data_IF_413849667868
#
_entry.id   IF_413849667868
#
_cell.length_a   1.000
_cell.length_b   1.000
_cell.length_c   1.000
_cell.angle_alpha   90.00
_cell.angle_beta   90.00
_cell.angle_gamma   90.00
#
_symmetry.space_group_name_H-M   'P 1'
#
loop_
_entity.id
_entity.type
_entity.pdbx_description
1 polymer ?
#
# COMPACT_ATOMS: atom_id res chain seq x y z
N UNK A 1 -6.29 17.85 -2.62
CA UNK A 1 -5.63 18.49 -1.94
C UNK A 1 -4.41 17.63 -2.28
N UNK A 2 -3.27 18.81 -1.98
CA UNK A 2 -2.24 18.12 -1.91
C UNK A 2 -1.46 17.54 -0.94
N UNK A 3 -0.37 16.53 -1.15
CA UNK A 3 0.23 16.05 0.22
C UNK A 3 1.52 17.02 1.15
N UNK A 4 1.26 17.41 2.41
CA UNK A 4 2.23 18.31 3.08
C UNK A 4 2.60 17.39 4.07
N UNK A 5 3.22 18.09 5.01
CA UNK A 5 4.15 17.50 5.84
C UNK A 5 3.57 17.62 6.91
N UNK A 6 4.01 16.52 7.79
CA UNK A 6 2.81 16.12 9.00
C UNK A 6 1.42 15.20 8.73
N UNK A 7 1.44 15.19 7.09
CA UNK A 7 0.09 13.87 6.94
C UNK A 7 0.90 12.86 7.05
N UNK A 8 -0.20 11.52 7.40
CA UNK A 8 0.31 10.30 7.86
C UNK A 8 0.17 9.07 6.66
N UNK A 9 1.40 8.61 6.78
CA UNK A 9 1.07 7.53 5.48
C UNK A 9 1.24 6.15 6.28
N UNK A 10 1.23 5.06 5.04
CA UNK A 10 1.50 3.80 4.96
C UNK A 10 2.04 3.67 3.60
N UNK A 11 3.28 3.17 4.36
CA UNK A 11 3.84 1.97 2.75
C UNK A 11 4.31 0.61 2.89
N UNK A 12 3.81 -0.43 1.72
CA UNK A 12 4.45 -1.83 2.28
C UNK A 12 4.96 -2.17 0.71
N UNK A 13 6.16 -2.85 1.05
CA UNK A 13 6.66 -3.34 -0.27
C UNK A 13 6.70 -4.72 0.17
N UNK A 14 6.62 -5.47 -1.45
CA UNK A 14 6.65 -6.44 -1.39
C UNK A 14 7.93 -7.59 -2.54
N UNK A 15 8.29 -8.66 -2.13
CA UNK A 15 9.15 -9.37 -3.29
C UNK A 15 8.16 -10.62 -3.90
N UNK A 16 7.71 -10.75 -5.14
CA UNK A 16 7.06 -11.95 -4.63
C UNK A 16 7.48 -12.75 -6.01
N UNK A 17 7.44 -14.37 -5.99
CA UNK A 17 8.57 -14.97 -7.11
C UNK A 17 7.19 -14.99 -7.85
N UNK A 18 7.58 -14.69 -9.23
CA UNK A 18 6.50 -14.43 -10.39
C UNK A 18 5.99 -15.76 -10.44
N UNK A 19 5.60 -16.92 -10.21
CA UNK A 19 4.86 -17.91 -10.51
C UNK A 19 3.61 -17.33 -9.10
N UNK A 20 3.95 -16.89 -8.36
CA UNK A 20 3.01 -16.11 -7.17
C UNK A 20 2.49 -14.33 -7.27
N UNK A 21 2.40 -14.23 -8.59
CA UNK A 21 1.83 -13.13 -8.84
C UNK A 21 0.24 -12.41 -8.95
N UNK A 22 -0.20 -13.56 -9.57
CA UNK A 22 -1.44 -13.55 -9.19
C UNK A 22 -2.15 -13.70 -8.22
N UNK A 23 -1.97 -13.95 -7.12
CA UNK A 23 -2.39 -14.04 -5.83
C UNK A 23 -2.29 -12.77 -5.45
N UNK A 24 -1.01 -12.08 -5.75
CA UNK A 24 -0.73 -10.94 -5.07
C UNK A 24 -1.79 -9.94 -5.77
N UNK A 25 -2.14 -9.76 -7.08
CA UNK A 25 -2.77 -9.38 -7.68
C UNK A 25 -4.46 -8.72 -7.69
N UNK A 26 -4.58 -10.23 -7.40
CA UNK A 26 -6.05 -10.39 -6.30
C UNK A 26 -5.92 -10.02 -5.73
N UNK A 27 -5.39 -9.71 -4.76
CA UNK A 27 -5.30 -9.27 -3.52
C UNK A 27 -5.13 -7.91 -3.61
N UNK A 28 -4.59 -7.17 -4.51
CA UNK A 28 -4.48 -5.47 -5.07
C UNK A 28 -6.05 -5.52 -4.97
N UNK A 29 -6.66 -5.75 -6.19
CA UNK A 29 -7.65 -5.65 -6.59
C UNK A 29 -8.95 -6.00 -5.51
N UNK A 30 -8.78 -6.46 -5.05
CA UNK A 30 -10.11 -6.71 -3.46
C UNK A 30 -9.33 -5.62 -2.67
N UNK A 31 -8.35 -4.93 -2.35
CA UNK A 31 -8.08 -3.92 -1.34
C UNK A 31 -8.62 -2.91 -2.26
N UNK A 32 -8.54 -2.58 -3.24
CA UNK A 32 -8.55 -1.53 -4.03
C UNK A 32 -10.34 -0.84 -3.67
N UNK A 33 -10.78 -2.38 -4.27
CA UNK A 33 -12.39 -2.58 -4.36
C UNK A 33 -13.11 -1.84 -2.69
N UNK A 34 -12.36 -2.20 -1.75
CA UNK A 34 -12.54 -1.78 -0.34
C UNK A 34 -11.92 -0.30 0.16
N UNK A 35 -11.09 -0.10 -0.65
CA UNK A 35 -10.81 1.54 -0.54
C UNK A 35 -12.22 2.06 -1.15
N UNK A 36 -12.04 2.22 -2.15
CA UNK A 36 -13.40 2.84 -3.04
C UNK A 36 -14.41 2.71 -2.63
N UNK A 37 -14.89 1.57 -2.20
CA UNK A 37 -16.21 1.57 -0.97
C UNK A 37 -16.11 2.49 0.62
N UNK A 38 -14.87 2.71 0.61
CA UNK A 38 -15.27 3.00 2.34
C UNK A 38 -14.12 4.41 2.85
N UNK A 39 -13.62 4.96 1.53
CA UNK A 39 -12.92 5.65 2.08
C UNK A 39 -13.33 7.11 1.24
N UNK A 40 -12.85 8.35 1.86
CA UNK A 40 -13.27 9.65 1.38
C UNK A 40 -12.29 10.43 0.59
N UNK A 41 -12.47 11.21 -0.71
CA UNK A 41 -10.76 11.98 -1.31
C UNK A 41 -11.52 13.23 -0.88
N UNK A 42 -12.80 13.68 -0.01
CA UNK A 42 -12.94 15.34 0.77
C UNK A 42 -14.02 15.19 1.67
N UNK A 43 -14.16 16.00 2.11
CA UNK A 43 -15.17 16.33 3.61
C UNK A 43 -14.30 15.85 4.97
N UNK A 44 -15.49 15.62 5.73
CA UNK A 44 -15.45 15.40 7.39
C UNK A 44 -15.53 14.27 7.77
N UNK A 45 -15.52 13.36 6.55
CA UNK A 45 -15.90 11.87 7.46
C UNK A 45 -14.82 10.85 7.31
N UNK A 46 -14.22 10.76 8.00
CA UNK A 46 -12.89 9.77 8.20
C UNK A 46 -13.02 8.36 7.58
N UNK A 47 -12.41 7.24 6.84
CA UNK A 47 -11.06 7.51 6.49
C UNK A 47 -11.30 9.11 5.07
N UNK A 48 -9.84 9.83 5.34
CA UNK A 48 -10.11 11.31 4.33
C UNK A 48 -8.48 10.89 3.98
N UNK A 49 -8.22 10.28 2.56
CA UNK A 49 -7.07 9.80 1.98
C UNK A 49 -6.64 10.98 0.81
N UNK A 50 -5.60 11.19 0.79
CA UNK A 50 -4.92 11.82 0.06
C UNK A 50 -4.72 11.66 -1.33
N UNK A 51 -3.69 10.10 -1.00
CA UNK A 51 -3.44 9.36 -2.47
C UNK A 51 -3.45 8.03 -1.87
N UNK A 52 -4.06 6.98 -3.25
CA UNK A 52 -3.61 5.79 -3.06
C UNK A 52 -3.14 5.21 -4.08
N UNK A 53 -1.75 4.55 -4.02
CA UNK A 53 -1.29 3.97 -5.24
C UNK A 53 -0.64 2.48 -4.92
N UNK A 54 -0.66 1.83 -6.02
CA UNK A 54 0.05 0.32 -6.58
C UNK A 54 0.77 0.36 -7.41
N UNK A 55 1.92 0.16 -7.13
CA UNK A 55 2.92 0.03 -8.19
C UNK A 55 3.71 -1.72 -8.00
N UNK A 56 3.83 -2.11 -9.64
CA UNK A 56 4.31 -3.48 -9.56
C UNK A 56 4.94 -2.88 -10.94
N UNK A 57 6.28 -3.68 -10.53
CA UNK A 57 7.40 -4.11 -11.63
C UNK A 57 8.58 -5.53 -11.60
N UNK A 58 9.65 -5.71 -12.50
CA UNK A 58 10.27 -6.66 -12.03
C UNK A 58 11.35 -6.42 -10.81
N UNK A 59 11.90 -7.16 -10.49
CA UNK A 59 12.70 -6.61 -9.47
C UNK A 59 14.41 -6.83 -10.29
N UNK A 60 15.02 -5.92 -10.70
CA UNK A 60 16.35 -6.25 -11.15
C UNK A 60 17.16 -6.47 -10.14
N UNK A 61 18.34 -6.90 -11.11
CA UNK A 61 19.41 -7.54 -9.62
C UNK A 61 20.16 -6.14 -9.21
N UNK A 62 20.20 -4.83 -10.48
CA UNK A 62 20.83 -3.71 -9.85
C UNK A 62 19.41 -2.65 -9.89
N UNK A 63 19.29 -2.43 -8.63
CA UNK A 63 17.38 -1.44 -8.55
C UNK A 63 17.48 -0.30 -9.68
N UNK A 64 18.57 0.08 -10.26
CA UNK A 64 18.38 1.32 -11.19
C UNK A 64 18.77 1.19 -12.21
N UNK A 65 19.03 -0.14 -12.63
CA UNK A 65 19.98 -0.65 -13.78
C UNK A 65 18.72 -1.70 -14.51
N UNK A 66 17.54 -1.17 -15.51
CA UNK A 66 16.78 -2.31 -16.17
C UNK A 66 17.73 -3.39 -16.99
N UNK A 67 18.86 -2.62 -17.17
CA UNK A 67 19.79 -3.49 -18.06
C UNK A 67 20.58 -4.90 -17.22
N UNK A 68 20.53 -4.71 -15.84
CA UNK A 68 20.70 -5.90 -15.00
C UNK A 68 20.51 -7.27 -14.99
N UNK A 69 19.56 -7.09 -15.35
CA UNK A 69 18.62 -8.58 -15.85
C UNK A 69 17.56 -8.68 -14.43
N UNK A 70 16.96 -9.34 -14.95
CA UNK A 70 15.81 -9.96 -13.43
C UNK A 70 16.01 -10.71 -13.26
N UNK A 71 15.41 -10.58 -11.44
CA UNK A 71 15.81 -11.82 -10.95
C UNK A 71 14.76 -13.09 -10.58
N UNK A 72 13.73 -12.44 -11.24
CA UNK A 72 12.26 -13.78 -11.55
C UNK A 72 11.54 -13.27 -10.57
N UNK A 73 11.81 -12.37 -9.55
CA UNK A 73 10.97 -11.81 -8.61
C UNK A 73 10.06 -10.65 -9.44
N UNK A 74 8.98 -10.31 -8.63
CA UNK A 74 8.16 -9.32 -9.01
C UNK A 74 7.95 -8.31 -7.69
N UNK A 75 8.14 -7.15 -7.96
CA UNK A 75 7.94 -5.82 -6.62
C UNK A 75 6.73 -5.38 -6.80
N UNK A 76 6.01 -4.96 -5.51
CA UNK A 76 4.94 -4.58 -5.77
C UNK A 76 5.44 -3.18 -3.96
N UNK A 77 4.96 -2.04 -4.57
CA UNK A 77 4.56 -1.08 -3.68
C UNK A 77 3.60 -0.53 -3.40
N UNK A 78 3.05 -0.42 -2.22
CA UNK A 78 0.84 0.34 -1.56
C UNK A 78 1.75 1.34 -1.15
N UNK A 79 0.87 2.31 -1.09
CA UNK A 79 1.30 4.02 -0.48
C UNK A 79 0.05 4.82 -0.54
N UNK A 80 -0.42 4.87 0.58
CA UNK A 80 -1.21 5.48 1.67
C UNK A 80 -1.19 6.50 1.93
N UNK A 81 -1.96 7.74 1.72
CA UNK A 81 -1.61 8.92 2.48
C UNK A 81 -2.54 9.86 3.27
N UNK A 82 -3.09 9.95 4.28
CA UNK A 82 -3.67 10.40 4.68
C UNK A 82 -3.65 11.86 5.52
N UNK A 83 -4.79 12.37 5.64
CA UNK A 83 -4.46 13.46 6.21
C UNK A 83 -3.81 13.57 7.72
N UNK A 84 -4.42 12.63 8.66
CA UNK A 84 -4.40 12.81 9.86
C UNK A 84 -4.09 11.03 10.48
N UNK A 85 -3.76 11.24 11.88
CA UNK A 85 -3.57 9.51 12.42
C UNK A 85 -5.39 9.00 12.49
N UNK A 86 -6.18 9.79 12.68
CA UNK A 86 -7.61 9.69 12.61
C UNK A 86 -7.92 8.83 11.11
N UNK A 87 -7.54 9.10 9.74
CA UNK A 87 -7.76 8.25 8.65
C UNK A 87 -6.92 7.07 8.66
N UNK A 88 -5.51 6.81 8.92
CA UNK A 88 -4.87 5.71 9.04
C UNK A 88 -5.96 4.56 10.58
N UNK A 89 -6.35 4.99 11.35
CA UNK A 89 -7.05 4.48 12.35
C UNK A 89 -8.20 3.96 12.01
N UNK A 90 -9.11 4.51 11.35
CA UNK A 90 -10.43 4.36 10.75
C UNK A 90 -9.79 3.44 9.75
N UNK A 91 -9.07 3.43 8.95
CA UNK A 91 -8.49 2.62 7.87
C UNK A 91 -8.27 0.85 8.69
N UNK A 92 -7.62 1.08 9.24
CA UNK A 92 -7.14 -0.09 9.91
C UNK A 92 -8.51 -0.80 10.82
N UNK A 93 -9.75 -0.29 11.32
CA UNK A 93 -10.48 -0.43 11.81
C UNK A 93 -11.49 -1.04 10.77
N UNK A 94 -11.42 -0.93 9.64
CA UNK A 94 -12.63 -0.72 8.41
C UNK A 94 -12.09 -1.94 7.71
N UNK A 95 -10.87 -2.35 7.67
CA UNK A 95 -9.93 -3.06 6.96
C UNK A 95 -10.24 -4.29 7.64
N UNK A 96 -10.06 -4.36 9.11
CA UNK A 96 -9.98 -5.59 10.10
C UNK A 96 -11.16 -5.95 9.80
N UNK A 97 -12.42 -5.25 9.72
CA UNK A 97 -14.08 -5.98 9.55
C UNK A 97 -14.10 -6.35 8.39
N UNK A 98 -13.72 -6.43 7.50
CA UNK A 98 -13.35 -7.45 5.76
C UNK A 98 -12.15 -8.36 6.18
N UNK A 99 -12.98 -9.22 7.15
CA UNK A 99 -12.39 -10.31 7.87
C UNK A 99 -11.63 -11.50 6.75
N UNK A 100 -11.90 -11.77 5.56
CA UNK A 100 -11.13 -12.71 4.64
C UNK A 100 -10.26 -11.46 3.59
N UNK A 101 -10.25 -10.52 3.22
CA UNK A 101 -9.51 -9.66 2.53
C UNK A 101 -8.26 -9.63 3.72
N UNK A 102 -8.80 -9.37 4.99
CA UNK A 102 -7.73 -8.92 6.27
C UNK A 102 -6.84 -9.98 6.63
N UNK A 103 -6.91 -11.58 6.82
CA UNK A 103 -6.35 -12.58 6.67
C UNK A 103 -5.48 -12.53 5.53
N UNK A 104 -6.12 -12.84 4.29
CA UNK A 104 -5.27 -12.26 2.77
C UNK A 104 -3.74 -11.67 3.57
N UNK A 105 -4.49 -10.11 4.10
CA UNK A 105 -2.92 -9.47 3.89
C UNK A 105 -2.35 -9.96 4.90
N UNK A 106 -2.98 -10.45 6.16
CA UNK A 106 -1.69 -10.99 7.10
C UNK A 106 -0.67 -12.05 6.57
N UNK A 107 -1.66 -12.72 5.76
CA UNK A 107 -0.74 -14.14 5.24
C UNK A 107 0.42 -13.57 4.00
N UNK A 108 -0.02 -12.47 3.11
CA UNK A 108 0.97 -12.27 2.15
C UNK A 108 2.03 -11.44 3.08
N UNK A 109 1.70 -10.46 3.93
CA UNK A 109 2.68 -9.59 4.55
C UNK A 109 3.93 -10.99 5.05
N UNK A 110 3.28 -11.61 5.84
CA UNK A 110 4.24 -12.64 6.30
C UNK A 110 4.64 -13.31 5.61
N UNK A 111 4.59 -14.00 4.36
CA UNK A 111 5.19 -14.45 3.22
C UNK A 111 6.48 -13.83 2.58
N UNK A 112 5.28 -12.33 2.11
CA UNK A 112 6.35 -11.72 1.09
C UNK A 112 6.28 -10.13 1.25
N UNK A 113 6.29 -9.69 2.76
CA UNK A 113 6.36 -8.05 3.05
C UNK A 113 8.48 -8.20 2.92
N UNK A 114 8.89 -7.51 2.74
CA UNK A 114 10.10 -7.09 2.89
C UNK A 114 10.48 -5.27 3.60
N UNK A 115 9.89 -4.51 3.63
CA UNK A 115 9.34 -3.50 4.11
C UNK A 115 8.39 -3.22 4.54
N UNK A 116 8.01 -2.37 5.44
CA UNK A 116 6.75 -1.80 5.92
C UNK A 116 6.87 -0.19 6.89
N UNK A 117 5.97 0.67 6.26
CA UNK A 117 5.45 1.98 7.60
C UNK A 117 4.34 1.92 7.54
N UNK A 118 3.94 2.30 8.81
CA UNK A 118 2.65 2.05 9.33
C UNK A 118 2.00 2.68 10.20
N UNK A 119 1.72 4.10 9.19
CA UNK A 119 1.46 5.16 10.24
C UNK A 119 2.58 6.20 10.71
N UNK A 120 3.35 6.53 9.43
CA UNK A 120 4.56 6.88 9.36
C UNK A 120 4.47 8.85 8.96
N UNK A 121 4.83 10.00 9.81
CA UNK A 121 4.50 10.80 9.10
C UNK A 121 5.93 11.25 7.80
N UNK A 122 4.47 12.39 7.00
CA UNK A 122 5.30 12.58 5.64
C UNK A 122 6.66 14.07 6.30
N UNK A 123 7.81 13.60 5.85
CA UNK A 123 8.70 14.75 6.14
C UNK A 123 9.33 15.75 4.88
N UNK A 124 8.85 15.41 3.84
CA UNK A 124 9.50 15.85 2.66
C UNK A 124 8.09 15.80 1.60
N UNK A 125 7.51 16.87 1.11
CA UNK A 125 6.47 17.09 0.40
C UNK A 125 6.89 18.22 -0.88
N UNK A 126 6.31 18.19 -1.73
CA UNK A 126 6.17 19.35 -3.01
C UNK A 126 5.09 20.15 -2.53
N UNK A 127 5.32 20.85 -1.80
CA UNK A 127 3.92 21.97 -0.89
C UNK A 127 4.39 23.60 -1.78
#
# INVERSE_FOLDING_TARGET
>A
MSIKRGNIGFHVSFVVPNDATERMDQFIATHEQFMRESHHLSGDQEPIILSYSVFKSPEFNNPFDPNSGETGNTLYGLTEIYSGPEGVQAHMTLGQQREAMFAELVDLTNTYCVAGLLGAPVIAAME
#
